data_IF_977287756715
#
_entry.id   IF_977287756715
#
_cell.length_a   1.000
_cell.length_b   1.000
_cell.length_c   1.000
_cell.angle_alpha   90.00
_cell.angle_beta   90.00
_cell.angle_gamma   90.00
#
_symmetry.space_group_name_H-M   'P 1'
#
loop_
_entity.id
_entity.type
_entity.pdbx_description
1 polymer ?
#
# COMPACT_ATOMS: atom_id res chain seq x y z
N UNK A 1 -27.92 -66.13 3.23
CA UNK A 1 -26.45 -65.92 2.34
C UNK A 1 -26.37 -65.59 0.94
N UNK A 2 -26.48 -64.77 0.68
CA UNK A 2 -25.64 -64.13 -0.67
C UNK A 2 -25.68 -62.02 -0.18
N UNK A 3 -24.53 -61.75 -0.20
CA UNK A 3 -24.11 -60.75 0.52
C UNK A 3 -22.96 -60.15 -0.63
N UNK A 4 -23.32 -60.33 -1.94
CA UNK A 4 -22.29 -60.25 -3.02
C UNK A 4 -23.31 -59.47 -4.42
N UNK A 5 -23.85 -58.39 -4.79
CA UNK A 5 -24.23 -58.15 -5.68
C UNK A 5 -24.60 -57.12 -5.60
N UNK A 6 -23.72 -55.77 -5.06
CA UNK A 6 -23.12 -54.54 -5.51
C UNK A 6 -22.41 -54.43 -6.89
N UNK A 7 -22.69 -55.02 -7.81
CA UNK A 7 -22.22 -54.95 -9.22
C UNK A 7 -22.08 -53.01 -9.03
N UNK A 8 -21.49 -52.72 -8.85
CA UNK A 8 -20.84 -51.30 -9.85
C UNK A 8 -20.76 -51.01 -10.86
N UNK A 9 -21.87 -50.80 -11.77
CA UNK A 9 -21.34 -50.68 -13.27
C UNK A 9 -20.01 -49.58 -13.43
N UNK A 10 -18.73 -50.53 -13.76
CA UNK A 10 -17.88 -49.84 -13.98
C UNK A 10 -17.99 -48.74 -15.17
N UNK A 11 -18.99 -48.78 -16.33
CA UNK A 11 -18.94 -47.98 -17.16
C UNK A 11 -19.91 -46.57 -16.16
N UNK A 12 -20.11 -46.44 -15.12
CA UNK A 12 -20.07 -45.52 -13.99
C UNK A 12 -19.56 -44.49 -13.98
N UNK A 13 -17.98 -45.62 -13.57
CA UNK A 13 -16.84 -44.92 -13.30
C UNK A 13 -16.08 -43.95 -14.00
N UNK A 14 -15.99 -44.29 -14.88
CA UNK A 14 -15.07 -43.29 -16.03
C UNK A 14 -15.65 -42.11 -16.37
N UNK A 15 -17.28 -41.39 -16.36
CA UNK A 15 -17.54 -40.63 -16.42
C UNK A 15 -17.58 -39.90 -15.00
N UNK A 16 -17.66 -40.65 -14.07
CA UNK A 16 -17.33 -39.92 -12.67
C UNK A 16 -15.78 -39.72 -12.37
N UNK A 17 -15.22 -40.22 -12.74
CA UNK A 17 -13.64 -39.69 -13.06
C UNK A 17 -13.61 -38.47 -13.80
N UNK A 18 -14.03 -38.62 -15.20
CA UNK A 18 -14.13 -37.46 -15.65
C UNK A 18 -14.43 -36.05 -15.15
N UNK A 19 -15.49 -36.36 -14.28
CA UNK A 19 -16.87 -35.35 -14.18
C UNK A 19 -15.88 -34.62 -13.02
N UNK A 20 -14.90 -35.36 -11.82
CA UNK A 20 -14.36 -34.60 -10.57
C UNK A 20 -13.11 -34.35 -11.21
N UNK A 21 -12.32 -34.82 -12.42
CA UNK A 21 -10.94 -34.07 -13.26
C UNK A 21 -11.39 -33.14 -13.57
N UNK A 22 -12.77 -32.56 -14.27
CA UNK A 22 -13.02 -31.50 -15.09
C UNK A 22 -13.60 -30.53 -14.05
N UNK A 23 -13.86 -30.80 -12.59
CA UNK A 23 -15.04 -29.99 -11.77
C UNK A 23 -13.48 -29.37 -10.83
N UNK A 24 -12.25 -29.96 -10.84
CA UNK A 24 -11.19 -29.35 -10.36
C UNK A 24 -10.15 -28.66 -11.45
N UNK A 25 -9.67 -29.40 -12.36
CA UNK A 25 -9.34 -28.43 -13.60
C UNK A 25 -9.61 -27.58 -14.28
N UNK A 26 -10.73 -27.65 -14.47
CA UNK A 26 -11.47 -25.90 -14.59
C UNK A 26 -11.14 -24.26 -13.94
N UNK A 27 -11.06 -24.86 -12.77
CA UNK A 27 -10.97 -23.83 -11.71
C UNK A 27 -9.62 -23.63 -11.84
N UNK A 28 -8.83 -24.59 -11.59
CA UNK A 28 -7.19 -24.50 -11.92
C UNK A 28 -6.86 -23.48 -12.78
N UNK A 29 -7.92 -23.94 -14.19
CA UNK A 29 -7.17 -23.27 -15.36
C UNK A 29 -7.26 -22.08 -15.54
N UNK A 30 -8.36 -21.36 -14.92
CA UNK A 30 -9.17 -20.31 -14.35
C UNK A 30 -8.24 -19.75 -13.99
N UNK A 31 -7.81 -20.03 -12.68
CA UNK A 31 -6.88 -19.13 -12.18
C UNK A 31 -5.44 -18.73 -12.33
N UNK A 32 -4.76 -20.18 -12.96
CA UNK A 32 -3.75 -19.71 -13.60
C UNK A 32 -3.63 -18.56 -14.74
N UNK A 33 -5.12 -18.48 -15.74
CA UNK A 33 -5.00 -17.48 -16.33
C UNK A 33 -5.04 -16.25 -15.72
N UNK A 34 -5.57 -16.36 -14.82
CA UNK A 34 -6.30 -14.76 -13.85
C UNK A 34 -4.85 -13.82 -13.28
N UNK A 35 -4.03 -15.18 -12.96
CA UNK A 35 -2.91 -15.11 -12.40
C UNK A 35 -1.54 -14.81 -13.22
N UNK A 36 -1.81 -15.36 -14.26
CA UNK A 36 -0.94 -14.91 -15.80
C UNK A 36 -1.27 -13.88 -15.86
N UNK A 37 -2.72 -13.27 -16.19
CA UNK A 37 -2.86 -11.78 -16.54
C UNK A 37 -2.51 -10.52 -15.61
N UNK A 38 -3.17 -11.00 -14.34
CA UNK A 38 -2.33 -10.01 -13.67
C UNK A 38 -1.15 -10.07 -12.89
N UNK A 39 0.14 -10.76 -13.59
CA UNK A 39 1.39 -10.75 -14.07
C UNK A 39 1.83 -9.99 -15.07
N UNK A 40 1.22 -10.22 -16.07
CA UNK A 40 1.41 -9.52 -17.39
C UNK A 40 0.97 -7.87 -17.42
N UNK A 41 -0.26 -8.09 -16.41
CA UNK A 41 -0.35 -5.98 -15.96
C UNK A 41 -0.29 -5.59 -14.89
N UNK A 42 0.51 -6.36 -14.14
CA UNK A 42 1.29 -6.21 -13.31
C UNK A 42 2.19 -4.51 -13.07
N UNK A 43 2.67 -4.25 -13.55
CA UNK A 43 2.97 -2.50 -14.43
C UNK A 43 2.03 -1.71 -13.97
N UNK A 44 0.81 -1.71 -14.57
CA UNK A 44 -0.25 -1.12 -15.11
C UNK A 44 -0.82 -1.19 -13.24
N UNK A 45 -1.20 -2.38 -12.61
CA UNK A 45 -1.65 -2.10 -11.48
C UNK A 45 -0.82 -1.13 -10.75
N UNK A 46 0.20 -1.82 -10.72
CA UNK A 46 1.11 -0.86 -9.64
C UNK A 46 1.15 0.39 -9.73
N UNK A 47 1.20 1.01 -11.48
CA UNK A 47 0.78 2.36 -11.32
C UNK A 47 -0.62 2.83 -10.95
N UNK A 48 -1.65 2.34 -11.62
CA UNK A 48 -2.76 2.58 -10.82
C UNK A 48 -2.59 2.48 -9.21
N UNK A 49 -1.73 1.41 -8.31
CA UNK A 49 -1.76 1.65 -7.33
C UNK A 49 -1.43 3.34 -6.51
N UNK A 50 0.30 3.23 -7.09
CA UNK A 50 0.72 4.35 -6.78
C UNK A 50 0.12 5.61 -7.16
N UNK A 51 -0.53 6.18 -8.32
CA UNK A 51 -1.81 7.19 -8.46
C UNK A 51 -2.78 7.01 -7.10
N UNK A 52 -2.79 5.52 -6.82
CA UNK A 52 -4.37 6.01 -6.20
C UNK A 52 -3.90 6.28 -4.97
N UNK A 53 -2.66 6.27 -4.03
CA UNK A 53 -1.71 6.79 -3.33
C UNK A 53 -1.04 7.84 -3.29
N UNK A 54 -1.14 8.20 -4.50
CA UNK A 54 -0.80 10.39 -4.92
C UNK A 54 -2.17 10.78 -4.31
N UNK A 55 -3.60 10.09 -4.64
CA UNK A 55 -4.79 11.23 -4.20
C UNK A 55 -4.53 11.03 -2.53
N UNK A 56 -4.78 9.79 -2.36
CA UNK A 56 -4.89 10.03 -0.48
C UNK A 56 -3.86 10.48 0.28
N UNK A 57 -2.64 10.46 -0.43
CA UNK A 57 -1.36 11.11 0.21
C UNK A 57 -0.65 11.93 -0.87
N UNK A 58 -0.86 13.29 -1.43
CA UNK A 58 -0.52 13.59 -1.78
C UNK A 58 1.28 14.08 -2.08
N UNK A 59 2.01 13.72 -2.38
CA UNK A 59 3.53 14.10 -2.41
C UNK A 59 3.53 15.48 -2.23
N UNK A 60 4.52 15.98 -1.02
CA UNK A 60 4.53 17.69 -0.75
C UNK A 60 5.96 17.25 -1.59
N UNK A 61 5.18 18.53 -2.84
CA UNK A 61 6.63 18.90 -3.75
C UNK A 61 7.74 19.25 -2.81
N UNK A 62 8.74 19.21 -3.80
CA UNK A 62 10.19 19.53 -3.28
C UNK A 62 10.57 21.11 -2.43
N UNK A 63 9.47 22.12 -3.32
CA UNK A 63 9.48 23.63 -2.75
C UNK A 63 8.44 23.36 -1.35
N UNK A 64 7.41 22.97 -1.11
CA UNK A 64 7.03 22.98 -0.44
C UNK A 64 7.37 21.88 0.63
N UNK A 65 8.48 20.80 0.83
CA UNK A 65 8.62 19.99 2.04
C UNK A 65 10.15 21.38 2.68
N UNK A 66 10.78 22.06 1.38
CA UNK A 66 12.02 22.91 2.24
C UNK A 66 11.63 24.04 2.56
N UNK A 67 9.94 24.65 2.22
CA UNK A 67 9.18 26.02 2.83
C UNK A 67 8.85 25.30 4.11
N UNK A 68 8.23 24.23 4.55
CA UNK A 68 7.64 23.53 5.65
C UNK A 68 8.62 23.36 6.52
N UNK A 69 10.12 22.88 6.08
CA UNK A 69 11.06 22.58 6.66
C UNK A 69 11.61 23.99 7.50
N UNK A 70 11.94 25.21 6.82
CA UNK A 70 11.68 26.05 6.81
C UNK A 70 11.19 27.07 8.29
N UNK A 71 9.69 26.84 7.77
CA UNK A 71 8.77 27.45 8.62
C UNK A 71 8.60 26.44 10.26
N UNK A 72 9.32 25.19 10.14
CA UNK A 72 9.21 24.76 11.67
C UNK A 72 10.36 25.08 12.48
N UNK A 73 11.26 25.10 11.81
CA UNK A 73 12.83 26.09 12.16
C UNK A 73 12.49 26.96 12.72
N UNK A 74 12.04 28.27 12.54
CA UNK A 74 11.71 29.51 12.22
C UNK A 74 10.75 29.37 13.85
N UNK A 75 9.71 28.17 13.72
CA UNK A 75 8.85 28.57 14.56
C UNK A 75 9.41 28.03 15.85
N UNK A 76 10.65 26.95 16.07
CA UNK A 76 11.05 26.22 17.15
C UNK A 76 12.11 27.30 17.67
N UNK A 77 12.69 28.21 16.72
CA UNK A 77 13.56 28.95 17.56
C UNK A 77 12.47 30.80 18.08
N UNK A 78 11.27 30.84 17.49
CA UNK A 78 10.39 31.78 18.29
C UNK A 78 9.79 31.57 19.28
N UNK A 79 10.01 29.88 19.79
CA UNK A 79 9.32 29.38 21.01
C UNK A 79 10.59 29.64 22.02
N UNK A 80 11.72 29.16 21.79
CA UNK A 80 12.98 29.67 22.45
C UNK A 80 13.05 30.63 22.77
N UNK A 81 12.90 31.66 21.97
CA UNK A 81 13.09 32.66 22.24
C UNK A 81 11.89 33.84 23.09
N UNK A 82 10.91 32.95 22.79
CA UNK A 82 9.59 32.81 24.24
C UNK A 82 10.32 32.25 25.80
N UNK A 83 10.97 31.56 25.66
CA UNK A 83 11.52 30.94 26.65
C UNK A 83 12.69 31.67 27.29
N UNK A 84 13.38 32.66 26.69
CA UNK A 84 14.31 33.49 27.37
C UNK A 84 13.79 34.83 27.39
N UNK A 85 12.75 35.06 27.01
CA UNK A 85 12.47 36.81 27.14
C UNK A 85 12.37 37.24 28.59
N UNK A 86 11.91 36.69 29.43
CA UNK A 86 12.05 37.21 30.86
C UNK A 86 13.65 36.85 31.66
N UNK A 87 14.44 36.51 30.99
CA UNK A 87 15.78 35.86 31.80
C UNK A 87 16.80 37.08 30.90
N UNK A 88 17.18 36.64 29.35
CA UNK A 88 17.96 37.87 28.60
C UNK A 88 17.21 37.99 27.04
N UNK A 89 16.15 38.93 27.45
CA UNK A 89 15.71 39.52 26.43
C UNK A 89 16.58 39.73 25.14
N UNK A 90 18.10 40.13 25.21
CA UNK A 90 18.79 40.46 23.96
C UNK A 90 19.13 39.06 22.96
N UNK A 91 19.13 38.06 24.10
CA UNK A 91 19.12 36.93 23.57
C UNK A 91 18.00 36.50 22.64
N UNK A 92 16.38 36.65 23.04
CA UNK A 92 15.01 36.06 22.80
C UNK A 92 15.05 37.19 21.29
N UNK A 93 15.96 38.75 21.09
CA UNK A 93 15.53 39.53 19.93
C UNK A 93 16.60 38.69 18.95
N UNK A 94 18.39 38.26 19.29
CA UNK A 94 18.90 37.59 18.55
C UNK A 94 18.46 36.31 17.82
N UNK A 95 17.74 35.76 18.21
CA UNK A 95 16.72 34.16 17.72
C UNK A 95 15.69 34.58 17.56
N UNK A 96 15.14 35.75 17.28
CA UNK A 96 13.79 36.14 16.40
C UNK A 96 14.27 36.43 15.35
N UNK A 97 15.42 37.46 15.23
CA UNK A 97 15.88 37.72 14.07
C UNK A 97 16.54 36.72 13.43
N UNK A 98 17.09 35.77 13.22
CA UNK A 98 17.63 34.49 12.91
C UNK A 98 16.34 33.77 12.64
N UNK A 99 14.99 33.52 13.33
CA UNK A 99 13.91 32.92 13.15
C UNK A 99 13.46 33.62 11.77
N UNK A 100 13.79 34.82 11.39
CA UNK A 100 13.31 35.86 10.76
C UNK A 100 14.27 35.93 8.96
N UNK A 101 15.48 35.59 8.99
CA UNK A 101 16.41 35.62 8.03
C UNK A 101 16.19 34.78 6.90
N UNK A 102 15.87 33.70 7.15
CA UNK A 102 15.83 31.99 6.53
C UNK A 102 14.75 31.66 5.58
#
# INVERSE_FOLDING_TARGET
MSILTLALPVQAIIPAAGAIATSVARPLLGLSATVMFLMVFKPLLLGLFRAALLVVKPRQSLVERSAAYKLRSALKLNRIARHYDAIQPNLAAELRFFAGRD
#
